data_IF_712012652574
#
_entry.id   IF_712012652574
#
_cell.length_a   1.000
_cell.length_b   1.000
_cell.length_c   1.000
_cell.angle_alpha   90.00
_cell.angle_beta   90.00
_cell.angle_gamma   90.00
#
_symmetry.space_group_name_H-M   'P 1'
#
loop_
_entity.id
_entity.type
_entity.pdbx_description
1 polymer ?
#
# COMPACT_ATOMS: atom_id res chain seq x y z
N UNK A 1 28.51 -30.03 33.91
CA UNK A 1 28.28 -28.38 33.91
C UNK A 1 28.92 -27.80 34.97
N UNK A 2 30.18 -27.38 34.33
CA UNK A 2 31.01 -26.78 35.44
C UNK A 2 30.53 -25.40 35.47
N UNK A 3 30.15 -24.60 36.63
CA UNK A 3 29.64 -23.59 36.89
C UNK A 3 30.13 -22.21 36.37
N UNK A 4 31.91 -22.80 35.68
CA UNK A 4 32.30 -21.04 34.93
C UNK A 4 31.74 -21.11 33.42
N UNK A 5 31.07 -21.96 33.17
CA UNK A 5 30.08 -21.98 32.12
C UNK A 5 28.72 -20.95 31.58
N UNK A 6 28.06 -21.34 33.03
CA UNK A 6 26.96 -20.72 33.58
C UNK A 6 27.48 -19.20 33.61
N UNK A 7 28.23 -19.09 33.99
CA UNK A 7 28.49 -17.51 34.88
C UNK A 7 29.10 -16.94 33.29
N UNK A 8 29.75 -17.39 32.07
CA UNK A 8 30.10 -16.98 30.90
C UNK A 8 28.81 -16.48 29.90
N UNK A 9 27.99 -17.34 30.11
CA UNK A 9 26.71 -17.39 29.56
C UNK A 9 25.69 -16.16 29.86
N UNK A 10 25.64 -16.05 31.28
CA UNK A 10 24.95 -14.72 32.11
C UNK A 10 25.57 -13.36 31.60
N UNK A 11 26.69 -13.61 31.89
CA UNK A 11 27.75 -12.01 31.47
C UNK A 11 27.52 -11.99 29.66
N UNK A 12 27.40 -12.85 28.89
CA UNK A 12 27.06 -13.03 27.64
C UNK A 12 25.89 -12.09 27.48
N UNK A 13 25.29 -12.75 28.08
CA UNK A 13 23.72 -11.98 27.87
C UNK A 13 23.46 -10.88 28.47
N UNK A 14 23.73 -10.20 29.49
CA UNK A 14 24.27 -9.15 30.06
C UNK A 14 24.24 -8.10 29.48
N UNK A 15 26.04 -8.15 28.83
CA UNK A 15 26.40 -7.33 27.92
C UNK A 15 25.94 -7.24 26.47
N UNK A 16 25.29 -8.40 25.92
CA UNK A 16 24.14 -8.10 24.82
C UNK A 16 22.87 -6.69 25.01
N UNK A 17 22.32 -7.17 26.15
CA UNK A 17 21.15 -6.48 26.65
C UNK A 17 21.49 -5.07 26.64
N UNK A 18 22.77 -4.83 27.31
CA UNK A 18 22.87 -3.49 27.80
C UNK A 18 23.57 -2.45 26.42
N UNK A 19 24.31 -3.27 25.42
CA UNK A 19 24.82 -2.75 24.25
C UNK A 19 23.45 -2.29 23.16
N UNK A 20 21.95 -3.20 23.26
CA UNK A 20 21.03 -3.09 22.41
C UNK A 20 20.30 -1.47 22.94
N UNK A 21 20.39 -1.22 23.92
CA UNK A 21 19.68 -0.38 24.76
C UNK A 21 19.78 1.13 23.66
N UNK A 22 21.38 1.45 23.29
CA UNK A 22 21.48 2.50 22.78
C UNK A 22 20.61 3.17 21.60
N UNK A 23 20.53 1.82 20.81
CA UNK A 23 20.40 1.67 19.50
C UNK A 23 18.76 2.29 19.33
N UNK A 24 17.98 1.90 20.82
CA UNK A 24 16.52 2.57 20.21
C UNK A 24 16.14 3.37 20.54
N UNK A 25 17.51 4.66 21.85
CA UNK A 25 16.99 6.12 22.06
C UNK A 25 17.38 7.07 21.45
N UNK A 26 18.27 6.62 20.32
CA UNK A 26 19.09 7.63 19.43
C UNK A 26 17.99 8.56 18.36
N UNK A 27 16.69 7.43 18.64
CA UNK A 27 15.54 8.05 17.21
C UNK A 27 14.71 8.62 17.89
N UNK A 28 14.51 9.47 18.93
CA UNK A 28 13.89 10.10 19.78
C UNK A 28 13.51 11.74 19.22
N UNK A 29 14.58 12.27 18.79
CA UNK A 29 14.79 13.71 18.54
C UNK A 29 14.41 14.21 17.13
N UNK A 30 13.89 13.28 15.93
CA UNK A 30 13.35 13.50 14.41
C UNK A 30 11.88 13.02 14.34
N UNK A 31 10.97 13.06 15.55
CA UNK A 31 9.85 12.82 15.73
C UNK A 31 8.43 13.24 15.32
N UNK A 32 8.29 14.69 15.63
CA UNK A 32 7.24 15.48 15.17
C UNK A 32 7.33 15.48 13.45
N UNK A 33 8.50 16.64 12.93
CA UNK A 33 8.04 16.22 11.56
C UNK A 33 8.57 15.04 10.75
N UNK A 34 8.91 14.06 11.13
CA UNK A 34 8.77 13.13 10.68
C UNK A 34 7.31 12.44 10.42
N UNK A 35 6.25 11.94 11.72
CA UNK A 35 5.27 11.47 11.70
C UNK A 35 4.55 12.43 10.87
N UNK A 36 4.12 13.61 11.11
CA UNK A 36 3.52 14.64 10.09
C UNK A 36 3.57 14.19 8.33
N UNK A 37 5.16 14.73 8.12
CA UNK A 37 5.22 13.97 6.91
C UNK A 37 4.85 12.78 6.38
N UNK A 38 4.87 11.61 7.27
CA UNK A 38 4.37 10.48 6.74
C UNK A 38 2.77 10.32 6.81
N UNK A 39 2.11 10.66 8.21
CA UNK A 39 0.94 10.49 8.14
C UNK A 39 -0.07 11.64 7.59
N UNK A 40 0.62 12.73 6.85
CA UNK A 40 0.47 13.98 6.40
C UNK A 40 -1.51 14.16 7.21
N UNK A 41 -2.43 13.84 6.18
CA UNK A 41 -3.89 14.55 6.74
C UNK A 41 -4.25 13.45 8.22
N UNK A 42 -3.83 11.98 8.39
CA UNK A 42 -3.40 11.54 9.03
C UNK A 42 -2.90 12.33 10.78
N UNK A 43 -2.03 13.06 10.62
CA UNK A 43 -1.62 13.59 11.20
C UNK A 43 -2.77 14.44 12.07
N UNK A 44 -3.15 15.27 11.52
CA UNK A 44 -3.76 16.82 11.51
C UNK A 44 -5.59 16.23 12.13
N UNK A 45 -5.89 15.02 11.82
CA UNK A 45 -6.72 14.31 11.96
C UNK A 45 -6.70 13.54 13.47
N UNK A 46 -5.34 13.01 13.65
CA UNK A 46 -4.96 12.70 15.20
C UNK A 46 -4.54 13.94 16.58
N UNK A 47 -4.89 14.89 15.67
CA UNK A 47 -4.39 15.93 16.86
C UNK A 47 -5.73 16.50 17.03
N UNK A 48 -6.77 16.51 15.97
CA UNK A 48 -8.33 16.75 16.31
C UNK A 48 -8.87 16.18 17.35
N UNK A 49 -8.30 14.68 17.28
CA UNK A 49 -9.00 14.13 18.05
C UNK A 49 -9.07 13.61 19.48
N UNK A 50 -7.48 14.43 19.85
CA UNK A 50 -7.05 14.65 21.19
C UNK A 50 -6.95 16.30 21.23
N UNK A 51 -8.13 17.09 20.86
CA UNK A 51 -8.82 18.52 21.38
C UNK A 51 -7.36 19.55 21.22
N UNK A 52 -6.12 18.91 19.92
CA UNK A 52 -5.23 19.86 19.80
C UNK A 52 -3.93 19.48 20.99
N UNK A 53 -3.88 17.95 21.21
CA UNK A 53 -2.58 17.76 22.45
C UNK A 53 -1.93 17.06 21.06
N UNK A 54 -0.88 17.90 20.63
CA UNK A 54 0.08 17.07 19.33
C UNK A 54 0.70 15.94 20.17
N UNK A 55 1.01 16.33 21.31
CA UNK A 55 1.92 15.13 21.89
C UNK A 55 1.17 14.01 22.56
N UNK A 56 -0.25 13.83 22.79
CA UNK A 56 -1.10 12.15 22.46
C UNK A 56 -1.39 12.30 21.41
N UNK A 57 -1.48 13.22 20.49
CA UNK A 57 -1.30 12.66 18.59
C UNK A 57 -0.04 11.38 18.46
N UNK A 58 1.00 12.32 18.52
CA UNK A 58 2.07 11.68 18.67
C UNK A 58 2.59 10.72 18.93
N UNK A 59 2.07 10.51 20.64
CA UNK A 59 1.99 9.01 20.99
C UNK A 59 1.15 8.27 20.71
N UNK A 60 -0.16 8.37 20.07
CA UNK A 60 -1.10 7.36 19.31
C UNK A 60 -0.34 7.09 17.81
N UNK A 61 -0.02 8.16 16.64
CA UNK A 61 0.93 7.86 15.77
C UNK A 61 1.91 6.94 15.83
N UNK A 62 2.96 6.94 17.19
CA UNK A 62 4.21 6.04 17.50
C UNK A 62 4.14 4.95 17.65
N UNK A 63 2.89 4.56 18.44
CA UNK A 63 2.60 3.21 18.86
C UNK A 63 1.51 2.43 17.51
N UNK A 64 1.03 3.23 16.63
CA UNK A 64 0.14 2.71 15.44
C UNK A 64 1.62 2.29 14.22
N UNK A 65 2.70 3.11 14.42
CA UNK A 65 3.86 2.23 13.80
C UNK A 65 4.81 1.42 14.82
N UNK A 66 4.60 1.54 15.73
CA UNK A 66 5.46 0.13 16.72
C UNK A 66 4.66 -0.36 15.79
N UNK A 67 3.14 -0.92 16.19
CA UNK A 67 2.62 -2.15 16.09
C UNK A 67 2.42 -2.49 14.53
N UNK A 68 2.43 -1.69 13.43
CA UNK A 68 1.81 -1.76 11.97
C UNK A 68 3.05 -1.50 11.06
N UNK A 69 3.88 -0.68 11.32
CA UNK A 69 5.05 -0.19 10.64
C UNK A 69 5.80 -1.00 10.05
N UNK A 70 5.81 -2.49 10.18
CA UNK A 70 7.06 -3.71 9.77
C UNK A 70 5.71 -4.27 8.98
N UNK A 71 4.26 -4.61 8.77
CA UNK A 71 4.13 -4.84 8.01
C UNK A 71 4.45 -4.44 6.52
N UNK A 72 4.25 -5.46 5.99
CA UNK A 72 4.84 -5.96 3.91
C UNK A 72 3.94 -6.07 3.79
N UNK A 73 3.07 -5.41 2.51
CA UNK A 73 2.02 -5.59 1.42
C UNK A 73 2.56 -6.21 0.32
N UNK A 74 1.60 -7.12 0.38
CA UNK A 74 1.38 -8.38 -0.26
C UNK A 74 1.32 -8.35 -1.77
N UNK A 75 2.07 -8.43 -2.89
CA UNK A 75 1.34 -7.80 -4.39
C UNK A 75 0.44 -8.75 -4.55
N UNK A 76 -0.53 -8.07 -5.19
CA UNK A 76 -1.62 -8.71 -5.91
C UNK A 76 -1.13 -9.00 -7.47
N UNK A 77 -1.49 -10.38 -8.10
CA UNK A 77 -1.16 -10.84 -9.38
C UNK A 77 -1.89 -10.13 -10.11
N UNK A 78 -1.56 -10.14 -11.52
CA UNK A 78 -2.16 -9.19 -12.62
C UNK A 78 -3.67 -9.52 -12.88
N UNK A 79 -4.40 -10.84 -12.80
CA UNK A 79 -5.48 -11.55 -12.68
C UNK A 79 -6.43 -11.37 -11.53
N UNK A 80 -5.83 -10.97 -10.23
CA UNK A 80 -6.29 -10.31 -9.12
C UNK A 80 -6.68 -8.79 -9.16
N UNK A 81 -6.03 -8.08 -9.62
CA UNK A 81 -6.49 -6.53 -10.02
C UNK A 81 -7.28 -6.41 -10.67
N UNK A 82 -7.30 -7.50 -11.70
CA UNK A 82 -8.31 -7.07 -12.62
C UNK A 82 -10.06 -7.60 -12.46
N UNK A 83 -9.76 -8.71 -11.29
CA UNK A 83 -10.70 -8.76 -10.86
C UNK A 83 -11.52 -7.77 -10.17
N UNK A 84 -10.64 -7.34 -9.52
CA UNK A 84 -11.08 -6.42 -8.40
C UNK A 84 -11.28 -5.20 -9.27
N UNK A 85 -10.56 -4.05 -10.36
CA UNK A 85 -11.21 -3.41 -11.30
C UNK A 85 -12.65 -3.88 -11.74
N UNK A 86 -12.53 -4.48 -11.85
CA UNK A 86 -14.20 -5.11 -12.75
C UNK A 86 -15.04 -4.69 -11.60
N UNK A 87 -14.92 -5.72 -10.56
CA UNK A 87 -15.58 -5.32 -9.48
C UNK A 87 -16.10 -3.47 -9.06
N UNK A 88 -14.88 -3.33 -8.97
CA UNK A 88 -15.05 -1.88 -8.65
C UNK A 88 -16.07 -0.63 -9.45
N UNK A 89 -15.95 -1.06 -11.20
CA UNK A 89 -16.85 -0.95 -12.36
C UNK A 89 -18.12 -0.79 -12.00
N UNK A 90 -18.28 -2.13 -11.25
CA UNK A 90 -20.02 -3.06 -11.20
C UNK A 90 -20.48 -1.92 -10.02
N UNK A 91 -19.36 -1.76 -9.01
CA UNK A 91 -19.91 -0.78 -7.57
C UNK A 91 -21.02 0.48 -8.43
N UNK A 92 -19.78 0.95 -9.14
CA UNK A 92 -19.88 2.57 -9.98
C UNK A 92 -21.46 2.40 -10.85
N UNK A 93 -21.65 1.29 -11.56
CA UNK A 93 -22.76 0.73 -11.97
C UNK A 93 -24.15 0.33 -11.38
N UNK A 94 -24.06 0.17 -9.99
CA UNK A 94 -24.78 -0.32 -9.15
C UNK A 94 -25.55 0.91 -8.48
N UNK A 95 -24.40 2.10 -8.37
CA UNK A 95 -24.49 3.24 -7.79
C UNK A 95 -26.19 3.81 -8.05
N UNK A 96 -26.00 4.04 -9.64
CA UNK A 96 -27.08 4.63 -10.17
C UNK A 96 -28.64 3.84 -9.78
N UNK A 97 -28.50 3.23 -9.90
CA UNK A 97 -30.10 2.24 -9.31
C UNK A 97 -29.99 2.10 -7.51
N UNK A 98 -29.11 1.90 -6.94
CA UNK A 98 -28.78 1.51 -5.62
C UNK A 98 -27.86 2.46 -5.04
N UNK A 99 -27.86 3.50 -4.91
CA UNK A 99 -26.81 4.48 -3.99
C UNK A 99 -26.14 2.92 -2.81
N UNK A 100 -27.02 3.43 -2.10
CA UNK A 100 -26.82 3.04 -0.33
C UNK A 100 -26.25 1.02 -0.76
N UNK A 101 -26.25 0.10 -1.30
CA UNK A 101 -25.77 -0.88 -1.76
C UNK A 101 -24.90 -0.61 -2.68
N UNK A 102 -24.29 0.24 -3.62
CA UNK A 102 -22.83 0.08 -4.02
C UNK A 102 -22.22 1.01 -3.16
N UNK A 103 -22.91 1.85 -2.03
CA UNK A 103 -21.79 1.76 -1.34
C UNK A 103 -21.00 0.83 -0.10
N UNK A 104 -21.84 0.04 0.68
CA UNK A 104 -21.79 -1.24 1.47
C UNK A 104 -21.03 -2.22 0.56
N UNK A 105 -21.17 -2.21 -0.81
CA UNK A 105 -20.41 -3.17 -1.94
C UNK A 105 -18.73 -2.48 -2.21
N UNK A 106 -18.55 -1.19 -1.55
CA UNK A 106 -17.48 -0.45 -1.89
C UNK A 106 -16.61 -0.97 -0.58
N UNK A 107 -17.53 -0.70 0.50
CA UNK A 107 -17.04 -1.12 1.62
C UNK A 107 -16.51 -2.38 2.17
N UNK A 108 -17.23 -3.13 1.42
CA UNK A 108 -16.84 -4.96 1.69
C UNK A 108 -15.22 -4.65 0.26
N UNK A 109 -15.24 -4.74 -1.06
CA UNK A 109 -14.53 -4.15 -1.60
C UNK A 109 -13.01 -3.95 -1.10
N UNK A 110 -12.89 -2.41 -0.72
CA UNK A 110 -11.83 -2.43 -0.12
C UNK A 110 -11.30 -2.83 1.78
N UNK A 111 -12.20 -3.79 2.37
CA UNK A 111 -11.56 -4.71 3.42
C UNK A 111 -11.05 -5.99 2.56
N UNK A 112 -11.54 -6.63 1.81
CA UNK A 112 -11.17 -7.55 1.20
C UNK A 112 -9.85 -7.27 0.20
N UNK A 113 -9.57 -6.01 -0.63
CA UNK A 113 -8.70 -6.06 -1.25
C UNK A 113 -7.36 -5.68 -0.23
N UNK A 114 -7.72 -4.68 1.02
CA UNK A 114 -6.72 -4.35 2.02
C UNK A 114 -6.48 -5.80 2.91
N UNK A 115 -6.87 -7.14 3.15
CA UNK A 115 -6.41 -8.44 3.49
C UNK A 115 -5.78 -8.95 2.35
N UNK A 116 -6.21 -8.96 1.03
CA UNK A 116 -5.20 -9.67 0.48
C UNK A 116 -3.87 -8.78 -0.22
N UNK A 117 -4.09 -7.87 0.23
CA UNK A 117 -2.96 -7.04 0.52
C UNK A 117 -1.74 -7.16 1.86
N UNK A 118 -2.17 -8.12 2.36
CA UNK A 118 -1.84 -8.30 3.74
C UNK A 118 -1.94 -7.50 5.03
N UNK A 119 -3.22 -6.84 5.07
CA UNK A 119 -3.49 -5.98 5.79
C UNK A 119 -4.34 -6.53 7.01
N UNK A 120 -4.72 -6.81 8.30
CA UNK A 120 -5.51 -7.26 9.00
C UNK A 120 -7.07 -7.97 8.38
N UNK A 121 -7.66 -8.63 9.20
CA UNK A 121 -8.81 -9.21 8.42
C UNK A 121 -10.43 -7.90 8.46
N UNK A 122 -10.87 -7.83 7.32
CA UNK A 122 -12.13 -6.93 7.58
C UNK A 122 -13.05 -7.19 8.60
N UNK A 123 -13.13 -7.88 9.01
CA UNK A 123 -14.02 -8.23 10.10
C UNK A 123 -13.23 -7.71 11.17
N UNK A 124 -12.60 -7.01 11.37
CA UNK A 124 -11.56 -6.09 12.41
C UNK A 124 -11.86 -4.95 11.81
N UNK A 125 -12.44 -3.94 11.38
CA UNK A 125 -12.64 -2.64 10.95
C UNK A 125 -11.65 -1.63 11.39
N UNK A 126 -11.51 -1.87 12.90
CA UNK A 126 -11.13 -0.77 13.30
C UNK A 126 -9.16 -1.06 13.44
N UNK A 127 -8.57 -1.98 13.65
CA UNK A 127 -7.36 -2.78 13.11
C UNK A 127 -6.68 -3.02 12.24
N UNK A 128 -7.64 -3.23 10.54
CA UNK A 128 -7.43 -3.04 9.24
C UNK A 128 -7.32 -1.64 8.91
N UNK A 129 -8.25 -0.33 9.55
CA UNK A 129 -7.67 1.35 9.20
C UNK A 129 -6.51 1.42 10.22
N UNK A 130 -6.32 1.01 11.30
CA UNK A 130 -4.96 1.28 11.98
C UNK A 130 -3.80 0.95 11.07
N UNK A 131 -3.88 -0.43 10.59
CA UNK A 131 -2.91 -0.59 9.65
C UNK A 131 -2.60 0.10 8.43
N UNK A 132 -3.79 0.83 8.32
CA UNK A 132 -3.87 1.56 6.60
C UNK A 132 -3.37 3.12 7.15
N UNK A 133 -3.75 3.37 8.28
CA UNK A 133 -3.48 4.61 8.60
C UNK A 133 -1.38 4.63 8.36
N UNK A 134 -1.04 3.95 8.93
CA UNK A 134 0.18 3.56 8.64
C UNK A 134 1.13 3.68 7.28
N UNK A 135 0.18 2.98 6.36
CA UNK A 135 0.70 2.43 5.01
C UNK A 135 0.55 3.41 3.79
N UNK A 136 -0.97 3.99 3.96
CA UNK A 136 -1.70 4.40 3.16
C UNK A 136 -2.77 5.37 3.68
N UNK A 137 -1.70 6.34 4.84
CA UNK A 137 -1.91 7.42 5.31
C UNK A 137 -3.19 8.63 4.65
N UNK A 138 -2.61 9.10 3.51
CA UNK A 138 -2.86 10.09 2.51
C UNK A 138 -4.22 9.57 2.28
N UNK A 139 -4.96 8.11 1.96
CA UNK A 139 -6.05 7.65 1.14
C UNK A 139 -6.68 7.26 2.30
N UNK A 140 -6.58 6.49 3.54
CA UNK A 140 -7.34 5.92 4.61
C UNK A 140 -8.75 6.17 5.00
N UNK A 141 -8.40 7.92 5.01
CA UNK A 141 -9.95 8.71 5.32
C UNK A 141 -10.84 8.37 4.19
N UNK A 142 -11.03 7.81 2.64
CA UNK A 142 -11.99 7.59 1.97
C UNK A 142 -12.57 5.91 2.43
N UNK A 143 -11.89 5.40 3.16
CA UNK A 143 -12.66 3.91 3.60
C UNK A 143 -13.52 4.05 4.68
N UNK A 144 -12.86 5.42 5.75
CA UNK A 144 -13.70 5.50 6.80
C UNK A 144 -15.29 6.23 6.85
N UNK A 145 -14.70 7.09 5.78
CA UNK A 145 -16.15 7.72 4.84
C UNK A 145 -17.10 6.57 4.03
N UNK A 146 -16.94 5.50 3.74
CA UNK A 146 -17.66 4.30 3.16
C UNK A 146 -17.98 4.02 4.07
N UNK A 147 -17.20 3.73 5.07
CA UNK A 147 -17.30 2.44 6.25
C UNK A 147 -18.71 3.35 6.90
N UNK A 148 -18.54 4.71 7.76
CA UNK A 148 -19.70 5.35 8.20
C UNK A 148 -20.87 5.26 7.70
N UNK A 149 -20.92 5.38 6.18
CA UNK A 149 -21.87 5.76 5.31
C UNK A 149 -22.79 4.48 5.26
N UNK A 150 -22.07 3.26 5.47
CA UNK A 150 -22.75 2.04 5.55
C UNK A 150 -23.81 1.42 7.12
N UNK A 151 -22.50 2.03 7.35
CA UNK A 151 -23.13 1.84 9.40
C UNK A 151 -24.53 2.63 9.98
N UNK A 152 -24.98 3.90 9.31
CA UNK A 152 -25.53 4.51 10.06
C UNK A 152 -27.10 3.95 9.26
N UNK A 153 -27.63 3.19 10.41
CA UNK A 153 -28.91 2.54 10.36
C UNK A 153 -30.49 3.64 10.31
N UNK A 154 -31.21 3.66 9.53
CA UNK A 154 -32.51 4.79 10.06
C UNK A 154 -32.95 4.61 11.36
N UNK A 155 -32.81 3.44 11.68
CA UNK A 155 -33.48 3.20 12.64
C UNK A 155 -33.09 3.48 14.11
N UNK A 156 -31.59 4.20 14.11
CA UNK A 156 -30.75 4.47 15.51
C UNK A 156 -30.87 5.56 16.24
N UNK A 157 -31.15 6.59 15.73
CA UNK A 157 -31.39 7.93 16.05
C UNK A 157 -32.27 9.07 15.39
N UNK A 158 -33.31 9.26 15.74
CA UNK A 158 -34.14 10.36 15.31
C UNK A 158 -33.43 11.94 14.67
N UNK A 159 -32.60 12.14 15.33
CA UNK A 159 -31.99 13.42 15.19
C UNK A 159 -30.70 13.48 13.72
N UNK A 160 -30.69 12.31 13.66
CA UNK A 160 -29.31 11.81 12.35
C UNK A 160 -30.33 11.69 11.05
N UNK A 161 -30.40 12.81 10.35
CA UNK A 161 -30.92 12.42 8.96
C UNK A 161 -29.49 11.81 8.62
N UNK A 162 -30.52 10.53 7.80
CA UNK A 162 -29.69 9.43 6.75
C UNK A 162 -28.51 10.18 5.88
N UNK A 163 -27.99 9.40 5.25
CA UNK A 163 -26.88 10.19 4.45
C UNK A 163 -27.81 10.34 3.16
N UNK A 164 -27.77 11.47 2.30
CA UNK A 164 -28.09 11.51 1.39
C UNK A 164 -27.63 10.91 -0.28
N UNK A 165 -27.94 10.94 -1.30
CA UNK A 165 -26.94 9.91 -2.47
C UNK A 165 -26.09 11.22 -2.45
N UNK A 166 -25.92 12.28 -2.63
CA UNK A 166 -24.68 13.27 -2.77
C UNK A 166 -23.66 12.95 -1.60
N UNK A 167 -23.98 12.72 -0.52
CA UNK A 167 -23.01 11.97 0.37
C UNK A 167 -22.49 10.75 0.06
N UNK A 168 -23.05 9.35 0.22
CA UNK A 168 -22.63 8.78 -0.80
C UNK A 168 -21.93 8.58 -2.20
N UNK A 169 -22.23 9.42 -3.53
CA UNK A 169 -21.63 10.24 -4.49
C UNK A 169 -20.18 10.19 -4.04
N UNK A 170 -20.14 11.65 -2.41
CA UNK A 170 -18.94 12.08 -2.37
C UNK A 170 -17.92 11.00 -1.52
N UNK A 171 -18.35 10.01 -1.17
CA UNK A 171 -17.61 8.75 -0.11
C UNK A 171 -17.40 8.11 -1.20
N UNK A 172 -18.23 7.39 -2.07
CA UNK A 172 -17.54 6.28 -3.35
C UNK A 172 -16.16 7.52 -4.23
N UNK A 173 -16.16 8.57 -4.10
CA UNK A 173 -15.16 9.13 -4.86
C UNK A 173 -13.33 8.99 -3.85
N UNK A 174 -13.88 9.64 -2.55
CA UNK A 174 -12.46 9.29 -1.58
C UNK A 174 -12.00 8.14 -1.11
N UNK A 175 -13.21 7.05 -1.62
CA UNK A 175 -12.78 5.71 -1.91
C UNK A 175 -12.05 5.17 -2.53
N UNK A 176 -12.59 5.86 -3.91
CA UNK A 176 -11.59 5.08 -4.91
C UNK A 176 -10.06 5.90 -5.10
N UNK A 177 -9.68 6.47 -4.03
CA UNK A 177 -8.41 6.90 -3.73
C UNK A 177 -7.25 5.79 -3.44
N UNK A 178 -8.28 5.40 -1.95
CA UNK A 178 -7.45 4.00 -1.62
C UNK A 178 -7.62 2.96 -2.67
N UNK A 179 -8.49 3.01 -2.98
CA UNK A 179 -8.35 1.51 -4.01
C UNK A 179 -7.43 1.30 -5.17
N UNK A 180 -7.25 2.74 -5.22
CA UNK A 180 -6.43 3.00 -6.51
C UNK A 180 -5.15 2.45 -5.86
N UNK A 181 -4.54 3.18 -4.74
CA UNK A 181 -3.60 2.98 -4.35
C UNK A 181 -3.36 1.60 -3.85
N UNK A 182 -4.38 1.00 -3.30
CA UNK A 182 -3.94 -0.44 -2.60
C UNK A 182 -3.78 -1.40 -3.60
N UNK A 183 -3.87 -1.05 -5.43
CA UNK A 183 -3.58 -1.73 -6.51
C UNK A 183 -2.43 -1.78 -7.26
N UNK A 184 -1.68 -0.36 -6.71
CA UNK A 184 -0.49 -0.13 -7.24
C UNK A 184 0.37 -0.89 -6.31
N UNK A 185 1.30 -1.75 -7.56
CA UNK A 185 2.59 -2.42 -6.62
C UNK A 185 3.06 -1.40 -5.68
N UNK A 186 3.35 -2.02 -4.64
CA UNK A 186 4.58 -1.24 -3.32
C UNK A 186 5.56 -1.14 -4.11
N UNK A 187 6.18 -0.28 -4.41
CA UNK A 187 7.14 0.47 -4.87
C UNK A 187 8.67 -0.37 -4.05
N UNK A 188 9.38 -1.42 -4.84
CA UNK A 188 10.02 -2.00 -4.62
C UNK A 188 10.04 -3.26 -5.77
N UNK A 189 9.67 -3.96 -5.99
CA UNK A 189 9.91 -5.03 -6.90
C UNK A 189 10.21 -4.43 -8.11
N UNK A 190 11.28 -4.43 -8.92
CA UNK A 190 11.68 -4.13 -10.40
C UNK A 190 10.41 -5.68 -11.08
N UNK A 191 9.63 -5.32 -11.83
CA UNK A 191 9.16 -6.60 -12.42
C UNK A 191 10.19 -7.31 -13.22
N UNK A 192 10.62 -8.96 -12.64
CA UNK A 192 11.14 -9.70 -12.68
C UNK A 192 10.81 -10.33 -14.18
N UNK A 193 9.44 -10.16 -14.51
CA UNK A 193 8.95 -10.99 -15.73
C UNK A 193 9.56 -10.24 -17.12
N UNK A 194 9.53 -8.87 -17.20
CA UNK A 194 9.92 -8.47 -18.37
C UNK A 194 11.96 -8.47 -18.74
N UNK A 195 12.68 -8.59 -17.28
CA UNK A 195 14.21 -9.08 -17.86
C UNK A 195 14.25 -10.23 -18.25
N UNK A 196 13.79 -11.26 -18.14
CA UNK A 196 13.64 -12.66 -18.83
C UNK A 196 13.73 -12.31 -19.97
N UNK A 197 12.65 -11.93 -20.76
CA UNK A 197 12.42 -12.14 -22.06
C UNK A 197 13.68 -10.47 -23.12
N UNK A 198 14.21 -9.65 -22.04
CA UNK A 198 15.15 -9.10 -22.25
C UNK A 198 16.72 -9.59 -22.54
N UNK A 199 16.50 -10.68 -21.53
CA UNK A 199 18.15 -11.46 -21.89
C UNK A 199 18.22 -12.68 -22.72
N UNK A 200 16.75 -13.16 -22.99
CA UNK A 200 16.52 -14.36 -23.80
C UNK A 200 16.69 -13.63 -25.36
N UNK A 201 16.27 -12.76 -25.45
CA UNK A 201 16.76 -11.81 -26.98
C UNK A 201 17.52 -11.77 -27.55
N UNK A 202 18.87 -11.17 -25.99
CA UNK A 202 20.43 -11.26 -26.32
C UNK A 202 21.44 -12.02 -26.40
N UNK A 203 20.91 -13.25 -26.29
CA UNK A 203 21.23 -14.90 -26.48
C UNK A 203 21.13 -15.44 -28.01
N UNK A 204 21.36 -14.69 -29.16
CA UNK A 204 21.58 -15.48 -30.00
C UNK A 204 23.42 -15.22 -30.73
N UNK A 205 24.10 -16.53 -30.51
CA UNK A 205 25.37 -16.55 -31.29
C UNK A 205 25.42 -16.42 -32.50
N UNK A 206 26.12 -15.81 -33.03
CA UNK A 206 26.07 -15.40 -35.01
C UNK A 206 27.27 -16.61 -35.21
N UNK A 207 26.90 -17.44 -36.11
CA UNK A 207 27.57 -18.45 -37.21
C UNK A 207 27.51 -18.10 -38.17
N UNK A 208 28.44 -18.25 -39.11
CA UNK A 208 29.18 -18.16 -40.62
C UNK A 208 29.43 -16.95 -40.87
N UNK A 209 30.73 -17.12 -41.53
CA UNK A 209 30.71 -16.36 -42.88
C UNK A 209 31.79 -15.43 -42.97
N UNK A 210 33.19 -14.84 -42.49
CA UNK A 210 33.98 -14.72 -43.20
C UNK A 210 35.03 -15.17 -44.68
N UNK A 211 34.33 -15.00 -45.38
CA UNK A 211 35.23 -15.53 -46.69
C UNK A 211 35.57 -14.35 -47.45
N UNK A 212 36.63 -13.95 -47.52
CA UNK A 212 37.55 -12.75 -48.31
C UNK A 212 37.30 -12.99 -49.86
N UNK A 213 37.01 -11.72 -50.61
CA UNK A 213 37.43 -11.55 -51.68
C UNK A 213 37.94 -10.14 -51.89
N UNK A 214 38.49 -9.36 -52.65
CA UNK A 214 38.94 -8.45 -52.54
C UNK A 214 38.33 -7.07 -53.92
N UNK A 215 38.37 -5.67 -53.58
CA UNK A 215 37.65 -5.09 -55.03
C UNK A 215 38.00 -5.32 -56.15
N UNK A 216 37.25 -5.01 -57.11
CA UNK A 216 37.33 -4.10 -58.02
C UNK A 216 36.27 -3.96 -58.90
N UNK A 217 36.25 -2.28 -59.48
CA UNK A 217 35.90 -1.47 -60.51
C UNK A 217 34.51 -1.21 -60.67
N UNK A 218 34.13 0.39 -60.52
CA UNK A 218 34.24 0.92 -61.25
C UNK A 218 33.41 1.34 -62.35
N UNK A 219 31.59 1.66 -62.46
CA UNK A 219 31.01 2.95 -63.10
C UNK A 219 31.06 2.34 -64.57
N UNK A 220 29.79 2.79 -64.60
CA UNK A 220 28.99 3.33 -66.25
C UNK A 220 28.73 2.16 -67.00
N UNK A 221 27.73 1.94 -67.92
CA UNK A 221 26.62 2.81 -68.45
C UNK A 221 25.63 2.12 -68.84
N UNK A 222 24.34 2.95 -70.00
CA UNK A 222 23.19 2.34 -69.78
C UNK A 222 22.77 2.20 -71.15
N UNK A 223 21.14 2.26 -71.68
CA UNK A 223 20.20 2.24 -72.88
C UNK A 223 20.63 0.78 -73.65
N UNK A 224 18.78 0.03 -73.17
CA UNK A 224 18.26 0.27 -74.46
C UNK A 224 18.28 -0.90 -75.40
N UNK A 225 17.48 -1.65 -76.01
CA UNK A 225 16.69 -2.78 -77.11
C UNK A 225 15.87 -3.37 -76.87
#
# INVERSE_FOLDING_TARGET
MSTGVIIALIVAVVVVAVAAVPAVRARGSRGAGGLKRRFGPEYDRAVDRHDGDFKAAERELGALVERHGGLRERPLEPAERERYEARWTAVQEHFVDSPRKAVAEADQLLAEVAGARGFPDGAQYDEQVAALSVHHAHHVQGYRTVHRVTRVTPDGSPDAAAPGTEDMRAALLEARALFDDLLTPARGEPDRRHRAEHTAAAATPGADGHRRLPRAFHRQQPKEG
#
